data_IF_112988664188
#
_entry.id   IF_112988664188
#
_cell.length_a   1.000
_cell.length_b   1.000
_cell.length_c   1.000
_cell.angle_alpha   90.00
_cell.angle_beta   90.00
_cell.angle_gamma   90.00
#
_symmetry.space_group_name_H-M   'P 1'
#
loop_
_entity.id
_entity.type
_entity.pdbx_description
1 polymer ?
#
# COMPACT_ATOMS: atom_id res chain seq x y z
N UNK A 1 -13.66 3.62 -26.15
CA UNK A 1 -12.85 4.95 -25.64
C UNK A 1 -13.10 4.84 -24.38
N UNK A 2 -12.13 4.51 -23.54
CA UNK A 2 -11.84 4.42 -22.40
C UNK A 2 -11.80 5.84 -21.67
N UNK A 3 -12.44 6.25 -20.64
CA UNK A 3 -12.30 7.59 -20.17
C UNK A 3 -11.13 7.49 -18.76
N UNK A 4 -10.52 8.04 -18.81
CA UNK A 4 -9.37 8.64 -17.60
C UNK A 4 -10.39 9.16 -16.76
N UNK A 5 -10.25 8.76 -15.16
CA UNK A 5 -10.54 9.19 -14.07
C UNK A 5 -9.46 9.70 -13.19
N UNK A 6 -9.55 10.54 -12.86
CA UNK A 6 -8.35 11.42 -12.26
C UNK A 6 -8.74 11.08 -10.96
N UNK A 7 -7.37 10.29 -9.95
CA UNK A 7 -7.92 10.24 -8.29
C UNK A 7 -6.25 11.47 -8.00
N UNK A 8 -6.65 12.34 -6.69
CA UNK A 8 -6.16 13.13 -6.25
C UNK A 8 -4.56 12.55 -5.40
N UNK A 9 -3.41 12.26 -5.41
CA UNK A 9 -2.96 11.92 -4.42
C UNK A 9 -2.68 12.52 -3.40
N UNK A 10 -2.21 11.83 -2.12
CA UNK A 10 -2.24 12.09 -0.44
C UNK A 10 -1.17 11.86 -0.22
N UNK A 11 -0.56 12.50 1.12
CA UNK A 11 0.31 12.19 1.58
C UNK A 11 0.16 10.71 2.35
N UNK A 12 0.86 9.91 2.78
CA UNK A 12 0.48 8.81 3.18
C UNK A 12 0.25 8.82 4.75
N UNK A 13 -0.63 8.71 5.31
CA UNK A 13 -0.25 8.71 7.05
C UNK A 13 -1.71 7.59 7.88
N UNK A 14 -0.86 7.18 9.09
CA UNK A 14 -1.50 5.91 9.15
C UNK A 14 -2.94 6.17 9.49
N UNK A 15 -3.71 7.31 9.51
CA UNK A 15 -5.06 7.56 9.47
C UNK A 15 -5.76 6.94 8.52
N UNK A 16 -5.21 7.77 7.25
CA UNK A 16 -5.80 7.76 5.93
C UNK A 16 -5.59 6.41 5.24
N UNK A 17 -4.24 5.90 5.34
CA UNK A 17 -4.28 4.11 5.24
C UNK A 17 -5.30 3.62 5.86
N UNK A 18 -5.56 3.58 7.26
CA UNK A 18 -6.38 2.54 8.22
C UNK A 18 -7.03 1.78 7.28
N UNK A 19 -8.33 2.01 6.26
CA UNK A 19 -9.07 1.18 5.32
C UNK A 19 -8.27 0.14 4.84
N UNK A 20 -7.01 0.37 4.50
CA UNK A 20 -6.71 -0.27 2.95
C UNK A 20 -5.13 -1.54 3.89
N UNK A 21 -4.73 -1.02 5.14
CA UNK A 21 -3.50 -1.44 6.15
C UNK A 21 -3.23 -0.86 6.95
N UNK A 22 -1.42 -1.08 7.36
CA UNK A 22 -0.90 -0.01 8.52
C UNK A 22 0.11 0.43 7.57
N UNK A 23 0.80 1.60 8.04
CA UNK A 23 2.35 1.98 7.70
C UNK A 23 2.90 1.60 8.55
N UNK A 24 4.31 1.03 7.73
CA UNK A 24 5.53 0.29 8.09
C UNK A 24 6.39 1.84 8.35
N UNK A 25 6.38 2.53 9.93
CA UNK A 25 7.04 3.87 9.73
C UNK A 25 7.06 4.00 11.10
N UNK A 26 7.13 5.20 11.67
CA UNK A 26 6.69 5.71 13.12
C UNK A 26 5.26 6.02 12.62
N UNK A 27 4.61 5.92 14.04
CA UNK A 27 3.22 6.22 13.57
C UNK A 27 2.73 7.09 15.09
N UNK A 28 1.95 7.48 15.65
CA UNK A 28 1.08 8.30 16.37
C UNK A 28 0.82 7.04 17.57
N UNK A 29 0.35 5.80 17.27
CA UNK A 29 -0.01 4.65 18.79
C UNK A 29 0.90 4.46 19.73
N UNK A 30 0.95 3.82 20.61
CA UNK A 30 2.50 3.66 21.40
C UNK A 30 2.95 2.48 21.01
N UNK A 31 3.77 3.07 20.75
CA UNK A 31 4.75 2.05 20.25
C UNK A 31 5.01 0.25 20.99
N UNK A 32 5.16 -0.31 20.15
CA UNK A 32 5.24 -2.06 20.62
C UNK A 32 6.42 -1.95 21.86
N UNK A 33 7.60 -1.59 21.52
CA UNK A 33 8.51 -1.69 22.42
C UNK A 33 9.27 -0.30 22.38
N UNK A 34 9.40 -0.07 23.93
CA UNK A 34 10.32 1.21 23.82
C UNK A 34 11.63 0.89 24.88
N UNK A 35 12.79 1.37 24.69
CA UNK A 35 13.69 1.13 25.41
C UNK A 35 15.17 1.43 25.09
N UNK A 36 16.07 1.57 25.87
CA UNK A 36 17.52 1.66 25.17
C UNK A 36 17.36 3.52 24.31
N UNK A 37 17.95 3.31 23.60
CA UNK A 37 17.63 3.91 22.40
C UNK A 37 16.44 3.50 20.92
N UNK A 38 15.64 3.19 21.40
CA UNK A 38 14.95 1.94 20.22
C UNK A 38 13.40 2.41 20.77
N UNK A 39 13.15 2.52 19.80
CA UNK A 39 11.29 2.36 19.63
C UNK A 39 10.78 1.99 18.30
N UNK A 40 9.69 0.71 18.94
CA UNK A 40 9.20 -0.51 17.51
C UNK A 40 8.29 0.01 17.52
N UNK A 41 7.30 -0.43 15.95
CA UNK A 41 6.11 -0.41 16.09
C UNK A 41 5.97 -1.78 14.90
N UNK A 42 4.88 -2.68 15.34
CA UNK A 42 4.84 -3.17 14.69
C UNK A 42 3.64 -3.61 13.69
N UNK A 43 3.61 -4.59 12.97
CA UNK A 43 2.35 -4.33 11.73
C UNK A 43 1.83 -5.70 12.39
N UNK A 44 0.48 -6.05 12.05
CA UNK A 44 -0.53 -7.50 11.43
C UNK A 44 -0.18 -7.78 10.57
N UNK A 45 1.08 -9.03 10.59
CA UNK A 45 1.56 -9.37 9.27
C UNK A 45 0.81 -10.91 9.64
N UNK A 46 0.61 -11.70 8.44
CA UNK A 46 -0.19 -12.40 8.51
C UNK A 46 -0.41 -13.46 7.82
N UNK A 47 0.41 -14.59 6.81
CA UNK A 47 0.36 -15.88 5.90
C UNK A 47 -0.51 -17.25 6.34
N UNK A 48 -1.00 -17.34 5.02
CA UNK A 48 -1.21 -18.85 4.87
C UNK A 48 -0.35 -20.07 3.97
N UNK A 49 0.55 -20.68 4.42
CA UNK A 49 1.14 -21.03 4.18
C UNK A 49 2.85 -20.47 3.84
N UNK A 50 3.33 -21.17 2.97
CA UNK A 50 5.04 -20.09 2.53
C UNK A 50 5.15 -19.09 2.59
N UNK A 51 5.62 -18.17 3.19
CA UNK A 51 6.05 -16.62 3.52
C UNK A 51 7.09 -16.87 2.22
N UNK A 52 7.00 -15.42 1.49
CA UNK A 52 7.97 -15.31 0.49
C UNK A 52 8.39 -13.68 0.46
N UNK A 53 9.95 -13.61 0.32
CA UNK A 53 10.33 -12.03 0.13
C UNK A 53 10.81 -11.69 -1.08
N UNK A 54 10.21 -11.04 -1.72
CA UNK A 54 10.91 -10.85 -3.19
C UNK A 54 11.31 -9.18 -3.40
N UNK A 55 12.35 -9.09 -4.14
CA UNK A 55 12.88 -7.64 -4.51
C UNK A 55 12.52 -7.80 -5.87
N UNK A 56 11.25 -6.36 -5.98
CA UNK A 56 10.65 -5.84 -7.25
C UNK A 56 11.22 -4.95 -7.53
N UNK A 57 11.79 -4.16 -9.02
CA UNK A 57 12.54 -3.49 -9.60
C UNK A 57 11.11 -2.45 -10.64
N UNK A 58 10.92 -1.27 -9.75
CA UNK A 58 9.59 -0.79 -10.76
C UNK A 58 10.37 0.70 -11.32
N UNK A 59 10.00 0.11 -12.55
CA UNK A 59 10.20 1.23 -14.08
C UNK A 59 9.43 2.58 -13.58
N UNK A 60 10.17 3.62 -13.92
CA UNK A 60 9.95 5.05 -14.12
C UNK A 60 8.68 5.55 -15.52
N UNK A 61 7.61 5.79 -14.94
CA UNK A 61 6.77 5.85 -15.92
C UNK A 61 6.25 7.68 -16.63
N UNK A 62 6.19 7.78 -17.50
CA UNK A 62 6.26 9.01 -17.62
C UNK A 62 4.59 9.81 -17.56
N UNK A 63 3.72 8.79 -17.45
CA UNK A 63 2.26 8.80 -16.78
C UNK A 63 2.26 8.05 -15.48
N UNK A 64 1.24 8.12 -14.74
CA UNK A 64 1.02 7.97 -13.48
C UNK A 64 -0.72 7.25 -13.82
N UNK A 65 -0.60 6.13 -15.00
CA UNK A 65 -1.88 6.10 -15.18
C UNK A 65 -1.90 4.51 -14.39
N UNK A 66 -2.87 3.44 -14.37
CA UNK A 66 -3.15 2.51 -14.24
C UNK A 66 -4.62 1.61 -14.83
N UNK A 67 -4.51 0.60 -15.38
CA UNK A 67 -5.83 -0.22 -15.86
C UNK A 67 -5.80 -1.31 -14.82
N UNK A 68 -4.86 -1.72 -14.36
CA UNK A 68 -4.99 -3.16 -13.96
C UNK A 68 -4.88 -3.22 -12.34
N UNK A 69 -5.68 -3.94 -11.13
CA UNK A 69 -5.26 -3.60 -9.84
C UNK A 69 -5.93 -5.26 -9.84
N UNK A 70 -5.09 -6.11 -8.41
CA UNK A 70 -4.24 -7.21 -7.81
C UNK A 70 -5.20 -7.13 -6.08
N UNK A 71 -5.62 -7.85 -6.06
CA UNK A 71 -5.70 -8.32 -4.45
C UNK A 71 -5.57 -9.79 -4.18
N UNK A 72 -4.93 -10.03 -2.58
CA UNK A 72 -4.11 -11.55 -2.52
C UNK A 72 -4.87 -11.57 -1.21
N UNK A 73 -5.59 -12.90 -1.47
CA UNK A 73 -6.11 -13.60 0.85
C UNK A 73 -5.72 -14.48 1.42
N UNK A 74 -4.12 -14.52 0.74
CA UNK A 74 -3.54 -15.89 1.57
C UNK A 74 -2.59 -15.30 2.44
N UNK A 75 -2.40 -13.64 1.96
CA UNK A 75 -0.93 -13.09 2.76
C UNK A 75 -1.64 -11.64 3.07
N UNK A 76 -1.24 -10.93 4.23
CA UNK A 76 -1.11 -9.41 4.21
C UNK A 76 0.35 -8.87 3.28
N UNK A 77 0.15 -8.29 2.38
CA UNK A 77 1.40 -7.86 2.11
C UNK A 77 2.11 -6.68 2.01
N UNK A 78 3.28 -6.97 2.26
CA UNK A 78 4.13 -5.57 2.50
C UNK A 78 5.10 -5.50 1.64
N UNK A 79 5.24 -4.21 1.24
CA UNK A 79 5.99 -3.12 0.97
C UNK A 79 6.73 -2.50 1.24
N UNK A 80 7.94 -2.59 1.11
CA UNK A 80 9.35 -1.61 2.19
C UNK A 80 10.31 -1.17 0.90
N UNK A 81 10.68 0.62 0.95
CA UNK A 81 11.11 0.57 0.11
C UNK A 81 12.78 0.79 0.34
N UNK A 82 13.41 0.19 -0.54
CA UNK A 82 14.91 0.36 -0.48
C UNK A 82 15.68 1.65 -1.35
N UNK A 83 16.78 2.28 -0.51
CA UNK A 83 17.00 3.23 -1.38
C UNK A 83 16.41 4.46 -1.33
N UNK A 84 15.72 4.39 -0.41
CA UNK A 84 14.53 5.58 -0.14
C UNK A 84 13.97 6.52 -1.17
N UNK A 85 13.73 5.18 -2.18
CA UNK A 85 13.14 5.90 -3.15
C UNK A 85 11.45 5.82 -2.77
N UNK A 86 10.52 7.10 -2.85
CA UNK A 86 9.47 7.24 -3.45
C UNK A 86 8.39 6.94 -4.47
N UNK A 87 7.38 6.76 -4.28
CA UNK A 87 6.36 6.19 -5.24
C UNK A 87 5.15 6.70 -5.03
N UNK A 88 4.00 6.31 -6.20
CA UNK A 88 3.00 6.58 -5.42
C UNK A 88 1.88 4.71 -6.50
N UNK A 89 1.03 4.73 -5.14
CA UNK A 89 0.24 3.76 -5.71
C UNK A 89 -1.34 3.78 -5.08
N UNK A 90 -2.05 3.29 -5.49
CA UNK A 90 -3.15 2.83 -5.37
C UNK A 90 -4.14 2.16 -5.02
N UNK A 91 -4.92 2.39 -3.83
CA UNK A 91 -5.53 1.55 -3.36
C UNK A 91 -6.97 1.33 -2.82
N UNK A 92 -7.58 0.45 -3.03
CA UNK A 92 -8.99 0.43 -2.47
C UNK A 92 -9.90 -0.75 -1.38
N UNK A 93 -10.13 -0.23 -0.44
CA UNK A 93 -10.59 -1.37 0.77
C UNK A 93 -11.17 -2.63 0.01
N UNK A 94 -10.84 -3.75 0.78
CA UNK A 94 -11.45 -5.42 0.23
C UNK A 94 -13.19 -5.48 0.56
N UNK A 95 -12.86 -5.69 -0.61
CA UNK A 95 -14.40 -6.23 -1.05
C UNK A 95 -14.59 -7.64 -0.56
N UNK A 96 -16.11 -8.76 -0.78
CA UNK A 96 -16.13 -9.81 -0.35
C UNK A 96 -15.49 -10.34 -1.56
N UNK A 97 -14.57 -11.46 -0.39
CA UNK A 97 -13.38 -12.51 -1.52
C UNK A 97 -14.23 -13.38 -2.08
N UNK A 98 -15.15 -13.84 -1.59
CA UNK A 98 -15.98 -14.80 -1.97
C UNK A 98 -16.69 -14.55 -3.61
N UNK A 99 -16.37 -13.01 -3.72
CA UNK A 99 -17.78 -13.15 -5.13
C UNK A 99 -16.43 -12.13 -5.99
N UNK A 100 -15.92 -13.20 -6.97
CA UNK A 100 -15.24 -11.86 -8.03
C UNK A 100 -15.50 -11.09 -8.45
N UNK A 101 -17.21 -10.93 -8.41
CA UNK A 101 -18.03 -9.55 -9.03
C UNK A 101 -17.83 -8.70 -8.02
N UNK A 102 -17.97 -8.83 -7.11
CA UNK A 102 -17.06 -7.55 -5.98
C UNK A 102 -16.39 -6.71 -5.99
N UNK A 103 -16.19 -5.70 -7.33
CA UNK A 103 -15.45 -4.86 -7.33
C UNK A 103 -15.42 -3.21 -6.65
N UNK A 104 -14.17 -2.66 -6.75
CA UNK A 104 -14.61 -1.51 -5.97
C UNK A 104 -14.88 -0.81 -7.05
N UNK A 105 -15.41 0.58 -6.18
CA UNK A 105 -16.24 1.55 -7.76
C UNK A 105 -15.18 2.49 -7.69
N UNK A 106 -15.18 2.99 -8.80
CA UNK A 106 -13.49 4.10 -9.27
C UNK A 106 -14.05 5.02 -8.35
N UNK A 107 -14.54 5.45 -7.22
CA UNK A 107 -14.77 6.87 -6.29
C UNK A 107 -13.96 6.07 -5.09
N UNK A 108 -13.75 4.65 -5.18
CA UNK A 108 -13.46 3.96 -4.10
C UNK A 108 -11.32 4.12 -3.87
N UNK A 109 -11.01 3.87 -4.78
CA UNK A 109 -10.13 4.37 -5.49
C UNK A 109 -9.45 5.39 -4.37
N UNK A 110 -8.13 5.32 -3.37
CA UNK A 110 -7.50 6.43 -3.11
C UNK A 110 -5.69 6.26 -3.47
N UNK A 111 -4.97 7.57 -3.66
CA UNK A 111 -3.92 7.25 -4.16
C UNK A 111 -2.83 8.10 -3.24
N UNK A 112 -1.96 7.70 -2.86
CA UNK A 112 -0.91 7.68 -1.43
C UNK A 112 1.15 7.96 -1.87
N UNK A 113 1.09 8.91 -2.03
CA UNK A 113 2.62 9.35 -2.04
C UNK A 113 3.12 8.65 -1.05
N UNK A 114 4.33 7.57 -1.33
CA UNK A 114 4.99 6.18 -0.17
C UNK A 114 6.30 7.57 -0.53
N UNK A 115 6.81 8.26 0.41
CA UNK A 115 8.12 8.90 0.99
C UNK A 115 8.59 7.45 1.23
N UNK A 116 9.90 7.59 0.80
CA UNK A 116 11.28 6.25 0.88
C UNK A 116 11.70 6.03 2.19
N UNK A 117 11.10 7.15 3.05
CA UNK A 117 11.07 6.37 4.65
C UNK A 117 9.89 5.77 5.75
N UNK A 118 9.18 5.24 4.17
CA UNK A 118 7.89 4.73 4.82
C UNK A 118 7.27 3.86 4.36
N UNK A 119 7.07 2.34 4.83
CA UNK A 119 6.33 1.01 3.82
C UNK A 119 5.06 1.07 4.55
N UNK A 120 4.73 0.15 3.46
CA UNK A 120 3.09 -0.25 4.15
C UNK A 120 2.85 -1.63 4.05
N UNK A 121 1.59 -2.15 5.07
CA UNK A 121 1.34 -3.39 4.62
C UNK A 121 0.15 -3.38 4.96
N UNK A 122 -0.43 -4.13 3.84
CA UNK A 122 -1.77 -4.55 3.33
C UNK A 122 -3.14 -5.40 3.74
N UNK A 123 -3.83 -5.21 4.52
CA UNK A 123 -5.18 -6.00 4.90
C UNK A 123 -4.92 -6.99 3.76
N UNK A 124 -5.23 -8.61 3.70
CA UNK A 124 -5.75 -9.28 3.36
C UNK A 124 -7.33 -8.79 2.59
N UNK A 125 -7.01 -9.05 1.10
CA UNK A 125 -8.50 -8.43 0.21
C UNK A 125 -7.84 -7.18 -0.35
N UNK A 126 -6.96 -6.04 0.35
CA UNK A 126 -6.30 -4.72 -0.21
C UNK A 126 -6.20 -5.11 -1.49
N UNK A 127 -7.05 -4.00 -2.71
CA UNK A 127 -7.12 -3.85 -3.64
C UNK A 127 -5.80 -3.20 -4.15
N UNK A 128 -4.68 -3.32 -4.99
CA UNK A 128 -3.92 -2.10 -5.21
C UNK A 128 -3.23 -2.31 -6.78
N UNK A 129 -2.76 -1.18 -7.11
CA UNK A 129 -2.35 -0.88 -8.22
C UNK A 129 -0.46 -1.11 -8.23
N UNK A 130 -0.17 -1.46 -9.19
CA UNK A 130 1.65 -1.28 -9.48
C UNK A 130 1.83 -0.54 -8.62
N UNK A 131 3.18 0.12 -8.33
CA UNK A 131 3.91 1.03 -7.35
C UNK A 131 4.29 1.84 -8.84
N UNK A 132 4.32 3.17 -8.91
CA UNK A 132 4.80 3.88 -9.28
C UNK A 132 5.44 4.86 -8.93
N UNK A 133 7.47 4.91 -9.32
CA UNK A 133 8.48 5.55 -9.16
C UNK A 133 7.78 6.97 -9.13
N UNK A 134 8.12 8.00 -8.51
CA UNK A 134 7.35 9.11 -8.34
C UNK A 134 8.56 10.37 -7.65
N UNK A 135 9.05 11.40 -8.20
CA UNK A 135 9.43 12.82 -7.27
C UNK A 135 8.69 13.12 -6.30
N UNK A 136 9.14 13.67 -5.31
CA UNK A 136 8.14 14.22 -4.74
C UNK A 136 7.22 15.56 -4.94
N UNK A 137 5.96 15.69 -4.93
CA UNK A 137 5.22 16.79 -5.23
C UNK A 137 6.19 18.06 -4.62
#
# INVERSE_FOLDING_TARGET
MNDLIDIAIEPLTPEAFAPFGQVIGRRNDPPLFQGGNARTWGVDFEVDGKMELHFADFTHQAELEFSLVERHFAVTQAFVPLNNDSSVTVFAAPTDPDDPTAIPNTKDFRAFYIDGTQGVMMWKGTWHSSRFPANPP
#
